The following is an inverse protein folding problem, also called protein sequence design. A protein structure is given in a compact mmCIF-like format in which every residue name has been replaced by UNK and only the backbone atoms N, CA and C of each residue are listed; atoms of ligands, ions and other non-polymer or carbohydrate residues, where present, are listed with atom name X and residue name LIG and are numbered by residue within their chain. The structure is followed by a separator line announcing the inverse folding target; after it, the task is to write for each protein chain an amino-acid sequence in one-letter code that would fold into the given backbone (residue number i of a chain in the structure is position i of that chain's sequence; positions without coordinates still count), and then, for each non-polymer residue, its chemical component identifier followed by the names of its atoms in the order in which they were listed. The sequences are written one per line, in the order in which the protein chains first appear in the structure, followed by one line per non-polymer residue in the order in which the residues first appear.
data_IF_038815077931
#
_entry.id   IF_038815077931
#
_cell.length_a   1.000
_cell.length_b   1.000
_cell.length_c   1.000
_cell.angle_alpha   90.00
_cell.angle_beta   90.00
_cell.angle_gamma   90.00
#
_symmetry.space_group_name_H-M   'P 1'
#
loop_
_entity.id
_entity.type
_entity.pdbx_description
1 polymer ?
#
# COMPACT_ATOMS: atom_id res chain seq x y z
N UNK A 1 1.20 -9.90 5.70
CA UNK A 1 1.57 -8.64 4.95
C UNK A 1 0.46 -8.89 3.53
N UNK A 2 -0.12 -7.98 3.14
CA UNK A 2 -0.80 -8.32 1.87
C UNK A 2 0.32 -7.43 0.86
N UNK A 3 0.62 -8.26 -0.51
CA UNK A 3 1.00 -7.49 -1.60
C UNK A 3 -0.02 -7.27 -2.57
N UNK A 4 -0.36 -6.44 -3.21
CA UNK A 4 -1.75 -6.43 -4.11
C UNK A 4 -0.88 -6.06 -5.39
N UNK A 5 -1.80 -6.79 -6.69
CA UNK A 5 -0.82 -6.56 -7.71
C UNK A 5 -1.52 -6.56 -9.00
N UNK A 6 -1.59 -5.46 -9.99
CA UNK A 6 -2.58 -5.23 -10.71
C UNK A 6 -2.75 -4.47 -12.34
N UNK A 7 -2.40 -4.58 -13.12
CA UNK A 7 -2.19 -4.09 -14.38
C UNK A 7 -1.97 -2.10 -14.21
N UNK A 8 -0.72 -2.24 -14.62
CA UNK A 8 -1.00 -0.61 -14.21
C UNK A 8 0.06 -0.22 -15.71
N UNK A 9 0.55 -0.35 -16.54
CA UNK A 9 1.53 -0.55 -17.85
C UNK A 9 0.93 -1.44 -18.97
N UNK A 10 0.63 -0.63 -20.09
CA UNK A 10 0.42 -2.18 -21.64
C UNK A 10 1.33 -3.15 -21.32
N UNK A 11 0.72 -3.88 -21.25
CA UNK A 11 1.12 -5.41 -21.37
C UNK A 11 1.41 -6.41 -20.06
N UNK A 12 1.24 -5.45 -19.02
CA UNK A 12 0.94 -6.22 -17.61
C UNK A 12 -0.13 -6.92 -17.91
N UNK A 13 0.20 -8.52 -16.80
CA UNK A 13 -0.92 -9.54 -16.99
C UNK A 13 -0.76 -10.48 -15.98
N UNK A 14 -1.86 -10.82 -15.25
CA UNK A 14 -1.87 -11.93 -14.06
C UNK A 14 -0.27 -13.27 -13.99
N UNK A 15 -0.97 -13.52 -15.31
CA UNK A 15 -0.30 -14.76 -16.32
C UNK A 15 1.76 -14.17 -16.11
N UNK A 16 2.03 -12.82 -16.34
CA UNK A 16 3.42 -12.08 -16.11
C UNK A 16 3.83 -11.92 -14.74
N UNK A 17 3.23 -11.67 -13.92
CA UNK A 17 3.26 -11.26 -12.48
C UNK A 17 3.96 -12.05 -12.16
N UNK A 18 5.33 -11.82 -11.30
CA UNK A 18 6.47 -12.18 -10.56
C UNK A 18 5.84 -12.16 -9.52
N UNK A 19 4.78 -13.25 -8.89
CA UNK A 19 4.37 -13.73 -7.56
C UNK A 19 5.84 -14.15 -6.12
N UNK A 20 6.58 -13.60 -6.28
CA UNK A 20 7.24 -14.05 -5.83
C UNK A 20 8.69 -12.86 -5.64
N UNK A 21 8.46 -11.63 -5.84
CA UNK A 21 8.99 -10.60 -5.90
C UNK A 21 9.46 -10.38 -4.31
N UNK A 22 8.61 -10.91 -3.84
CA UNK A 22 9.11 -10.15 -2.39
C UNK A 22 8.69 -11.51 -1.63
N UNK A 23 10.46 -11.66 -0.99
CA UNK A 23 10.59 -12.93 -0.65
C UNK A 23 10.50 -13.46 0.36
N UNK A 24 9.90 -12.35 1.49
CA UNK A 24 9.17 -12.30 3.30
C UNK A 24 8.06 -13.63 3.21
N UNK A 25 8.23 -14.56 4.04
CA UNK A 25 7.30 -16.06 4.25
C UNK A 25 6.34 -15.07 4.86
N UNK A 26 5.84 -14.16 5.29
CA UNK A 26 4.44 -13.37 5.47
C UNK A 26 3.96 -13.02 4.66
N UNK A 27 4.31 -12.47 3.44
CA UNK A 27 3.83 -12.07 2.23
C UNK A 27 2.82 -12.95 1.96
N UNK A 28 1.39 -12.24 1.45
CA UNK A 28 0.44 -12.90 0.59
C UNK A 28 0.12 -12.04 -0.23
N UNK A 29 0.19 -12.76 -1.46
CA UNK A 29 0.20 -12.14 -2.58
C UNK A 29 -0.86 -12.51 -3.34
N UNK A 30 -1.90 -11.65 -3.97
CA UNK A 30 -2.80 -11.26 -4.38
C UNK A 30 -2.78 -10.13 -5.95
N UNK A 31 -3.30 -11.35 -6.72
CA UNK A 31 -3.94 -10.28 -8.76
C UNK A 31 -5.22 -10.08 -8.24
N UNK A 32 -5.34 -8.58 -8.41
CA UNK A 32 -6.61 -7.85 -8.16
C UNK A 32 -6.78 -6.88 -9.70
N UNK A 33 -7.25 -7.87 -10.84
CA UNK A 33 -7.40 -7.37 -11.66
C UNK A 33 -8.23 -6.07 -12.10
N UNK A 34 -9.30 -5.87 -11.47
CA UNK A 34 -10.25 -4.55 -11.20
C UNK A 34 -9.42 -3.61 -10.75
N UNK A 35 -8.86 -3.56 -9.67
CA UNK A 35 -7.71 -2.47 -9.31
C UNK A 35 -8.73 -2.13 -8.00
N UNK A 36 -9.50 -2.69 -7.36
CA UNK A 36 -10.51 -2.75 -6.33
C UNK A 36 -9.66 -2.19 -5.38
N UNK A 37 -9.19 -2.58 -4.73
CA UNK A 37 -7.87 -2.36 -3.39
C UNK A 37 -6.93 -1.09 -3.75
N UNK A 38 -6.71 -0.57 -5.09
CA UNK A 38 -6.27 0.48 -5.14
C UNK A 38 -7.12 1.57 -5.42
N UNK A 39 -8.15 1.72 -6.24
CA UNK A 39 -9.28 2.50 -6.36
C UNK A 39 -9.73 2.67 -4.59
N UNK A 40 -9.93 2.12 -3.74
CA UNK A 40 -10.64 2.18 -2.78
C UNK A 40 -9.66 2.78 -1.78
N UNK A 41 -8.43 2.48 -1.92
CA UNK A 41 -7.71 3.49 -1.11
C UNK A 41 -7.14 5.17 -1.87
N UNK A 42 -7.55 4.88 -3.17
CA UNK A 42 -6.45 6.10 -3.94
C UNK A 42 -7.93 7.32 -3.55
N UNK A 43 -9.36 6.86 -3.44
CA UNK A 43 -10.63 7.77 -2.93
C UNK A 43 -10.58 8.00 -1.64
N UNK A 44 -9.94 7.44 -0.78
CA UNK A 44 -9.94 7.67 0.87
C UNK A 44 -8.76 8.18 1.80
N UNK A 45 -7.65 8.83 0.88
CA UNK A 45 -6.55 9.12 1.20
C UNK A 45 -6.37 10.26 2.34
N UNK A 46 -7.03 10.71 2.03
CA UNK A 46 -7.83 12.16 3.10
C UNK A 46 -8.42 11.53 4.63
N UNK A 47 -8.58 10.77 4.43
CA UNK A 47 -9.62 9.73 5.61
C UNK A 47 -8.21 9.04 6.59
N UNK A 48 -6.84 8.98 5.76
CA UNK A 48 -5.92 7.70 6.47
C UNK A 48 -5.13 8.88 6.82
N UNK A 49 -5.29 10.05 7.51
CA UNK A 49 -4.59 10.87 8.32
C UNK A 49 -4.92 10.69 9.76
N UNK A 50 -3.43 11.20 10.40
CA UNK A 50 -2.16 11.13 10.13
C UNK A 50 -1.14 10.32 9.49
N UNK A 51 -0.94 10.41 8.54
CA UNK A 51 -0.02 9.33 7.76
C UNK A 51 1.58 10.45 8.15
N UNK A 52 2.86 9.51 8.74
CA UNK A 52 4.35 9.71 9.03
C UNK A 52 4.88 10.19 7.50
N UNK A 53 4.53 8.68 6.57
CA UNK A 53 5.10 9.35 5.10
C UNK A 53 4.89 10.12 4.15
N UNK A 54 3.46 11.07 4.12
CA UNK A 54 2.95 12.31 3.01
C UNK A 54 2.31 12.83 3.85
N UNK A 55 1.99 13.96 2.26
CA UNK A 55 1.28 14.90 3.20
C UNK A 55 -0.31 14.59 3.00
N UNK A 56 -0.50 13.29 2.60
CA UNK A 56 -1.98 13.01 2.41
C UNK A 56 -2.20 13.18 0.94
N UNK A 57 -1.58 13.48 0.30
CA UNK A 57 -1.75 13.89 -1.17
C UNK A 57 -1.00 12.25 -2.30
N UNK A 58 -1.87 11.69 -3.52
CA UNK A 58 -0.94 11.45 -4.19
C UNK A 58 -1.35 12.18 -5.55
N UNK A 59 0.12 12.46 -5.89
CA UNK A 59 0.82 13.33 -7.21
C UNK A 59 0.66 12.87 -7.72
N UNK A 60 0.57 11.83 -8.18
CA UNK A 60 0.33 10.92 -9.48
C UNK A 60 -1.13 10.86 -10.29
N UNK A 61 -1.43 11.30 -11.52
CA UNK A 61 -2.67 11.16 -12.00
C UNK A 61 -3.03 9.87 -12.16
N UNK A 62 -3.63 9.11 -11.82
CA UNK A 62 -3.81 7.40 -11.66
C UNK A 62 -5.38 7.00 -11.86
N UNK A 63 -5.19 5.76 -12.13
CA UNK A 63 -7.02 5.73 -11.50
C UNK A 63 -6.72 4.43 -10.31
N UNK A 64 -6.10 3.99 -9.88
CA UNK A 64 -5.97 3.26 -8.27
C UNK A 64 -4.43 3.93 -7.85
N UNK A 65 -4.32 3.85 -6.42
CA UNK A 65 -2.93 4.03 -5.61
C UNK A 65 -2.12 2.60 -6.15
N UNK A 66 -1.27 2.77 -6.32
CA UNK A 66 -0.17 1.85 -6.84
C UNK A 66 1.10 1.87 -6.38
N UNK A 67 2.05 1.67 -6.72
CA UNK A 67 3.65 1.89 -6.40
C UNK A 67 3.49 2.29 -4.66
N UNK A 68 2.44 1.89 -3.69
CA UNK A 68 2.52 2.45 -2.22
C UNK A 68 2.63 1.53 -1.37
N UNK A 69 3.33 1.98 -0.14
CA UNK A 69 2.98 1.17 0.65
C UNK A 69 1.69 1.70 1.82
N UNK A 70 0.56 0.73 2.80
CA UNK A 70 0.39 1.05 4.16
C UNK A 70 0.63 0.42 4.83
N UNK A 71 1.00 0.94 6.13
CA UNK A 71 1.14 0.42 7.36
C UNK A 71 0.07 0.93 8.68
N UNK A 72 -0.39 -0.59 9.31
CA UNK A 72 -1.39 -0.27 10.21
C UNK A 72 -0.81 -0.77 11.38
N UNK A 73 -1.24 -0.15 12.69
CA UNK A 73 -0.94 -1.01 13.82
C UNK A 73 -1.34 -1.84 14.33
N UNK A 74 -0.90 -2.44 15.30
CA UNK A 74 -1.64 -3.40 15.90
C UNK A 74 -3.38 -3.86 15.64
N UNK A 75 -3.72 -2.76 16.44
CA UNK A 75 -5.05 -2.71 17.15
C UNK A 75 -5.77 -2.04 15.85
N UNK A 76 -5.92 -1.99 14.59
CA UNK A 76 -6.52 -1.14 13.46
C UNK A 76 -7.21 -2.47 13.24
N UNK A 77 -8.80 -1.80 12.78
CA UNK A 77 -10.06 -2.38 12.73
C UNK A 77 -10.36 -1.74 11.52
N UNK A 78 -10.88 -2.92 10.87
CA UNK A 78 -11.28 -2.98 9.26
C UNK A 78 -13.00 -3.21 8.71
N UNK A 79 -13.27 -2.02 9.48
CA UNK A 79 -15.20 -1.58 9.89
C UNK A 79 -15.76 -1.17 8.00
N UNK A 80 -15.29 0.38 7.95
CA UNK A 80 -15.51 1.01 6.52
C UNK A 80 -14.53 1.75 6.33
N UNK A 81 -13.76 2.24 7.06
CA UNK A 81 -12.67 3.19 7.02
C UNK A 81 -11.48 2.37 7.94
N UNK A 82 -10.23 1.59 7.46
CA UNK A 82 -9.52 1.17 8.34
C UNK A 82 -8.45 2.15 9.41
N UNK A 83 -8.96 2.32 10.69
CA UNK A 83 -8.16 3.08 11.97
C UNK A 83 -6.80 2.61 12.09
N UNK A 84 -6.30 3.04 12.54
CA UNK A 84 -4.43 2.83 13.07
C UNK A 84 -3.82 3.11 11.80
N UNK A 85 -3.67 3.81 11.15
CA UNK A 85 -3.01 4.09 9.68
C UNK A 85 -1.17 4.77 10.96
N UNK A 86 -1.12 4.04 10.46
CA UNK A 86 0.59 4.70 10.93
C UNK A 86 1.53 5.81 9.81
N UNK A 87 1.69 4.66 8.66
CA UNK A 87 1.89 5.53 7.94
C UNK A 87 1.64 5.31 6.75
N UNK A 88 1.95 5.74 5.94
CA UNK A 88 1.89 5.22 4.16
C UNK A 88 2.77 6.45 3.27
N UNK A 89 2.90 5.56 1.96
CA UNK A 89 3.77 6.29 1.36
C UNK A 89 3.98 5.63 -0.28
N UNK A 90 4.80 6.63 -0.93
CA UNK A 90 4.87 5.68 -2.51
C UNK A 90 5.95 7.23 -3.04
N UNK A 91 6.63 6.83 -4.26
CA UNK A 91 6.48 5.08 -4.32
C UNK A 91 7.69 4.28 -3.36
N UNK A 92 7.18 3.36 -2.90
CA UNK A 92 7.71 2.08 -2.58
C UNK A 92 9.20 2.72 -2.44
N UNK A 93 9.82 2.10 -3.70
CA UNK A 93 11.18 2.37 -3.33
C UNK A 93 12.14 4.13 -2.66
N UNK A 94 11.40 5.00 -2.87
CA UNK A 94 11.91 5.57 -2.53
C UNK A 94 11.59 6.60 -0.68
N UNK A 95 10.33 5.74 -0.61
CA UNK A 95 10.31 5.65 1.02
C UNK A 95 10.34 4.30 1.76
N UNK A 96 11.00 3.37 1.37
CA UNK A 96 11.64 2.31 1.92
C UNK A 96 11.86 2.22 3.45
N UNK A 97 13.36 3.75 3.61
CA UNK A 97 13.85 3.69 4.68
C UNK A 97 13.14 4.77 5.99
N UNK A 98 12.11 5.34 5.26
CA UNK A 98 10.99 6.48 6.19
C UNK A 98 9.86 4.39 6.83
N UNK A 99 9.66 4.09 5.82
CA UNK A 99 8.89 2.67 6.05
C UNK A 99 9.48 1.99 7.45
N UNK A 100 10.83 1.39 7.10
CA UNK A 100 11.26 0.99 8.27
C UNK A 100 11.59 1.98 9.51
N UNK A 101 11.64 2.45 9.78
CA UNK A 101 11.88 3.55 10.63
C UNK A 101 10.56 3.77 11.29
N UNK A 102 9.08 3.74 10.58
CA UNK A 102 7.39 3.62 11.40
C UNK A 102 7.46 2.16 11.69
N UNK A 103 8.37 1.29 11.39
CA UNK A 103 8.06 -0.20 11.56
C UNK A 103 9.03 -0.56 12.89
N UNK A 104 9.84 0.52 13.24
CA UNK A 104 10.24 0.13 14.69
C UNK A 104 9.53 0.70 15.69
N UNK A 105 8.97 1.73 15.22
CA UNK A 105 8.21 2.77 16.05
C UNK A 105 6.85 2.00 16.55
N UNK A 106 5.73 0.98 15.31
CA UNK A 106 5.32 0.17 15.40
C UNK A 106 5.18 -1.46 16.69
N UNK A 107 6.06 -1.32 16.75
CA UNK A 107 6.54 -2.99 17.42
C UNK A 107 7.18 -2.97 18.80
N UNK A 108 7.68 -1.36 19.01
CA UNK A 108 8.51 -0.95 20.06
C UNK A 108 7.46 -0.52 21.54
#
# INVERSE_FOLDING_TARGET
MFVIWFRMYPGDAESKWPGELLTDPRAEHRWDEPKAVGRWFLTRLTALRPSRGGDGAFPQQSDALWDSYLLFGRDATWNDIPTGVLSWGFTVMRTRDQLAKDFQFAVG
#
